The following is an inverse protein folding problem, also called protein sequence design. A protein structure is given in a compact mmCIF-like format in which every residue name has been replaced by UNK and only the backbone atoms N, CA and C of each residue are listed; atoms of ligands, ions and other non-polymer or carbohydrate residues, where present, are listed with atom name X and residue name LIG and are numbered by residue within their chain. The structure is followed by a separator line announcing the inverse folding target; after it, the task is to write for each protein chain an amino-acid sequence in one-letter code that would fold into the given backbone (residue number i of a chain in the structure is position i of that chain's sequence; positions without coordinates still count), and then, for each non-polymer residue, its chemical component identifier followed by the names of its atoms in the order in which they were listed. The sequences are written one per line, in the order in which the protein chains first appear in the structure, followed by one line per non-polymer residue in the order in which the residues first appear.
data_IF_476775802702
#
_entry.id   IF_476775802702
#
_cell.length_a   1.000
_cell.length_b   1.000
_cell.length_c   1.000
_cell.angle_alpha   90.00
_cell.angle_beta   90.00
_cell.angle_gamma   90.00
#
_symmetry.space_group_name_H-M   'P 1'
#
loop_
_entity.id
_entity.type
_entity.pdbx_description
1 polymer ?
#
# COMPACT_ATOMS: atom_id res chain seq x y z
N UNK A 1 -19.64 -21.37 -7.28
CA UNK A 1 -20.16 -21.04 -8.46
C UNK A 1 -18.83 -20.37 -8.97
N UNK A 2 -18.83 -20.41 -10.11
CA UNK A 2 -17.39 -20.08 -10.73
C UNK A 2 -18.25 -18.48 -11.74
N UNK A 3 -17.38 -17.55 -11.22
CA UNK A 3 -17.57 -16.36 -11.45
C UNK A 3 -16.97 -15.50 -12.39
N UNK A 4 -17.27 -14.76 -13.16
CA UNK A 4 -16.60 -14.01 -14.65
C UNK A 4 -15.91 -12.37 -14.00
N UNK A 5 -15.34 -12.47 -13.33
CA UNK A 5 -14.96 -10.92 -12.58
C UNK A 5 -13.83 -10.16 -13.19
N UNK A 6 -14.81 -8.92 -13.86
CA UNK A 6 -13.79 -7.34 -13.98
C UNK A 6 -13.41 -6.84 -12.96
N UNK A 7 -11.95 -6.55 -13.21
CA UNK A 7 -11.00 -5.49 -11.93
C UNK A 7 -10.86 -4.24 -12.86
N UNK A 8 -11.16 -3.12 -11.82
CA UNK A 8 -10.73 -2.12 -12.40
C UNK A 8 -9.75 -1.66 -11.61
N UNK A 9 -8.07 -1.45 -12.30
CA UNK A 9 -7.10 -0.44 -11.52
C UNK A 9 -7.42 0.69 -11.98
N UNK A 10 -7.24 1.88 -10.97
CA UNK A 10 -7.07 3.51 -12.20
C UNK A 10 -5.85 3.67 -12.48
N UNK A 11 -4.70 3.04 -11.65
CA UNK A 11 -3.08 3.64 -12.02
C UNK A 11 -2.63 2.48 -12.61
N UNK A 12 -1.68 2.73 -13.47
CA UNK A 12 -0.61 2.49 -14.11
C UNK A 12 -0.13 0.98 -13.68
N UNK A 13 -0.28 -0.19 -14.40
CA UNK A 13 -0.07 -1.53 -14.17
C UNK A 13 1.57 -1.39 -14.09
N UNK A 14 2.38 -0.63 -14.58
CA UNK A 14 4.14 -0.58 -14.67
C UNK A 14 4.65 0.29 -13.47
N UNK A 15 3.48 0.74 -12.84
CA UNK A 15 4.19 1.27 -11.75
C UNK A 15 4.06 0.53 -10.12
N UNK A 16 4.88 0.40 -9.68
CA UNK A 16 4.91 -0.10 -8.04
C UNK A 16 3.90 0.68 -7.25
N UNK A 17 2.59 0.27 -6.73
CA UNK A 17 1.84 0.69 -6.01
C UNK A 17 0.97 0.32 -5.35
N UNK A 18 0.55 0.54 -3.92
CA UNK A 18 -0.19 0.18 -3.17
C UNK A 18 -1.99 -0.81 -3.64
N UNK A 19 -2.32 0.17 -4.35
CA UNK A 19 -3.65 -0.12 -4.76
C UNK A 19 -3.45 -1.27 -6.16
N UNK A 20 -2.22 -0.53 -6.85
CA UNK A 20 -1.75 -1.96 -8.06
C UNK A 20 -1.52 -3.20 -7.35
N UNK A 21 -1.04 -3.20 -6.18
CA UNK A 21 -0.23 -4.57 -5.50
C UNK A 21 -1.77 -5.29 -5.06
N UNK A 22 -2.65 -4.81 -3.83
CA UNK A 22 -3.71 -5.22 -4.15
C UNK A 22 -4.76 -5.80 -5.54
N UNK A 23 -4.96 -4.84 -6.34
CA UNK A 23 -5.63 -5.43 -7.15
C UNK A 23 -4.87 -7.00 -8.12
N UNK A 24 -3.67 -6.35 -8.09
CA UNK A 24 -2.80 -8.27 -8.61
C UNK A 24 -3.20 -9.21 -7.53
N UNK A 25 -2.93 -8.53 -6.59
CA UNK A 25 -3.03 -10.24 -5.28
C UNK A 25 -4.62 -10.72 -5.51
N UNK A 26 -5.37 -9.52 -5.36
CA UNK A 26 -6.61 -9.61 -5.58
C UNK A 26 -6.98 -10.73 -6.54
N UNK A 27 -6.81 -10.21 -8.14
CA UNK A 27 -6.99 -11.49 -9.10
C UNK A 27 -6.54 -12.17 -9.34
N UNK A 28 -4.81 -12.71 -8.74
CA UNK A 28 -4.58 -13.92 -8.36
C UNK A 28 -5.13 -14.95 -7.32
N UNK A 29 -5.54 -14.05 -6.40
CA UNK A 29 -6.29 -14.83 -4.79
C UNK A 29 -7.70 -15.93 -6.20
N UNK A 30 -8.99 -14.92 -6.30
CA UNK A 30 -9.42 -15.12 -6.96
C UNK A 30 -9.58 -16.15 -8.20
N UNK A 31 -8.80 -15.99 -9.10
CA UNK A 31 -8.65 -16.98 -9.94
C UNK A 31 -7.94 -18.03 -9.46
N UNK A 32 -6.97 -18.39 -8.34
CA UNK A 32 -7.15 -19.46 -7.38
C UNK A 32 -7.95 -20.27 -6.72
N UNK A 33 -9.20 -19.15 -6.84
CA UNK A 33 -10.39 -20.24 -6.18
C UNK A 33 -11.32 -20.62 -7.02
N UNK A 34 -11.21 -20.29 -7.99
CA UNK A 34 -11.44 -20.99 -9.69
C UNK A 34 -12.63 -20.01 -10.73
N UNK A 35 -12.25 -18.70 -10.27
CA UNK A 35 -13.39 -17.46 -11.03
C UNK A 35 -12.00 -17.39 -12.05
N UNK A 36 -13.01 -16.79 -13.04
CA UNK A 36 -12.48 -16.27 -14.59
C UNK A 36 -12.20 -14.71 -14.02
N UNK A 37 -10.86 -14.16 -14.34
CA UNK A 37 -10.51 -12.67 -13.52
C UNK A 37 -10.02 -12.37 -14.84
N UNK A 38 -10.58 -11.12 -15.33
CA UNK A 38 -9.72 -9.82 -15.90
C UNK A 38 -9.83 -8.36 -15.86
N UNK A 39 -8.36 -7.84 -15.74
CA UNK A 39 -8.06 -6.51 -15.21
C UNK A 39 -7.83 -5.70 -15.81
N UNK A 40 -8.46 -4.62 -16.17
CA UNK A 40 -8.64 -3.22 -17.14
C UNK A 40 -7.18 -2.34 -15.87
N UNK A 41 -6.34 -2.00 -16.74
CA UNK A 41 -5.37 -0.95 -16.16
C UNK A 41 -4.89 0.09 -17.07
N UNK A 42 -4.44 1.38 -16.69
CA UNK A 42 -3.33 2.10 -17.69
C UNK A 42 -2.25 1.18 -17.81
N UNK A 43 -1.60 0.82 -19.30
CA UNK A 43 -0.50 0.55 -19.17
C UNK A 43 0.49 1.33 -20.12
N UNK A 44 1.64 1.37 -19.86
CA UNK A 44 2.64 1.53 -21.05
C UNK A 44 2.82 1.02 -22.27
N UNK A 45 3.22 1.73 -23.72
CA UNK A 45 3.15 1.01 -24.47
C UNK A 45 3.91 -0.23 -24.98
N UNK A 46 5.05 -0.54 -24.06
CA UNK A 46 6.24 -1.81 -24.32
C UNK A 46 5.82 -2.95 -23.30
N UNK A 47 5.02 -2.35 -22.38
CA UNK A 47 4.96 -3.22 -21.34
C UNK A 47 4.33 -4.65 -21.43
N UNK A 48 5.55 -5.76 -21.15
CA UNK A 48 4.60 -7.25 -20.77
C UNK A 48 3.74 -7.84 -19.71
N UNK A 49 2.44 -7.85 -20.25
CA UNK A 49 1.16 -7.85 -19.63
C UNK A 49 1.11 -9.61 -19.08
N UNK A 50 0.48 -9.73 -18.10
CA UNK A 50 -0.20 -11.24 -17.89
C UNK A 50 -1.15 -11.42 -18.86
N UNK A 51 -1.57 -12.30 -19.04
CA UNK A 51 -2.64 -12.70 -19.70
C UNK A 51 -4.34 -12.42 -19.46
N UNK A 52 -4.40 -12.43 -18.21
CA UNK A 52 -5.57 -12.13 -17.55
C UNK A 52 -4.94 -10.04 -17.31
N UNK A 53 -4.35 -9.78 -17.64
CA UNK A 53 -4.41 -7.70 -17.66
C UNK A 53 -4.39 -7.63 -19.18
N UNK A 54 -5.71 -6.21 -19.45
CA UNK A 54 -5.96 -5.82 -20.75
C UNK A 54 -5.78 -4.29 -20.18
N UNK A 55 -5.07 -3.79 -21.79
CA UNK A 55 -4.80 -2.63 -21.87
C UNK A 55 -5.66 -1.54 -22.06
N UNK A 56 -5.88 -0.67 -20.78
CA UNK A 56 -6.65 0.56 -20.65
C UNK A 56 -6.17 1.77 -21.14
N UNK A 57 -5.43 1.79 -21.77
CA UNK A 57 -4.52 2.70 -22.61
C UNK A 57 -3.35 3.80 -21.65
N UNK A 58 -2.43 3.97 -22.80
CA UNK A 58 -1.17 5.15 -22.58
C UNK A 58 -1.36 5.98 -21.08
N UNK A 59 -0.98 5.74 -19.85
CA UNK A 59 -1.15 6.65 -18.43
C UNK A 59 -0.18 8.10 -18.58
N UNK A 60 -1.39 8.75 -18.39
CA UNK A 60 -0.56 10.46 -18.14
C UNK A 60 -0.44 10.37 -16.92
N UNK A 61 0.61 10.92 -16.44
CA UNK A 61 1.47 11.62 -15.02
C UNK A 61 0.57 13.04 -14.68
N UNK A 62 -0.13 12.78 -13.43
CA UNK A 62 -0.99 14.09 -12.63
C UNK A 62 -0.50 14.13 -11.39
N UNK A 63 0.00 15.18 -10.91
CA UNK A 63 0.15 15.57 -9.27
C UNK A 63 -1.11 15.38 -8.77
N UNK A 64 -0.82 14.53 -7.89
CA UNK A 64 -1.86 13.67 -6.29
C UNK A 64 -1.47 13.82 -5.05
N UNK A 65 -1.58 14.37 -4.14
CA UNK A 65 -1.68 14.33 -2.81
C UNK A 65 0.39 14.07 -2.51
N UNK A 66 0.47 15.46 -3.41
CA UNK A 66 2.12 15.24 -2.88
C UNK A 66 2.92 13.51 -3.70
N UNK A 67 1.89 13.20 -4.36
CA UNK A 67 2.92 11.86 -5.56
C UNK A 67 2.12 12.13 -6.96
N UNK A 68 2.57 11.22 -7.97
CA UNK A 68 2.39 11.29 -9.31
C UNK A 68 1.96 10.36 -9.19
N UNK A 69 0.03 10.09 -9.60
CA UNK A 69 -0.71 9.35 -10.45
C UNK A 69 -0.91 9.30 -11.96
N UNK A 70 -0.76 8.00 -12.19
CA UNK A 70 -0.75 8.40 -13.60
C UNK A 70 -1.75 7.63 -13.91
N UNK A 71 -2.53 7.79 -14.81
CA UNK A 71 -4.27 7.76 -14.93
C UNK A 71 -4.39 7.65 -16.45
N UNK A 72 -5.47 6.76 -16.91
CA UNK A 72 -5.88 7.19 -17.99
C UNK A 72 -7.33 7.52 -18.38
N UNK A 73 -7.61 8.39 -19.12
CA UNK A 73 -8.81 9.27 -18.70
C UNK A 73 -9.12 9.61 -20.65
N UNK A 74 -10.28 10.21 -20.63
CA UNK A 74 -11.08 10.63 -22.26
C UNK A 74 -11.84 9.05 -23.36
N UNK A 75 -11.80 10.10 -24.84
CA UNK A 75 -12.85 9.27 -25.59
C UNK A 75 -12.42 8.17 -25.94
N UNK A 76 -10.93 7.84 -26.26
CA UNK A 76 -9.42 6.62 -26.03
C UNK A 76 -10.40 5.55 -25.08
N UNK A 77 -9.59 5.62 -24.19
CA UNK A 77 -10.33 5.42 -22.78
C UNK A 77 -11.34 5.00 -22.60
N UNK A 78 -12.53 5.76 -22.89
CA UNK A 78 -13.81 5.43 -22.70
C UNK A 78 -13.95 3.98 -23.76
N UNK A 79 -13.58 4.22 -24.92
CA UNK A 79 -13.86 3.28 -26.19
C UNK A 79 -13.22 2.11 -25.56
N UNK A 80 -12.24 1.85 -24.92
CA UNK A 80 -11.52 0.65 -24.25
C UNK A 80 -12.35 0.18 -23.10
N UNK A 81 -12.39 0.66 -22.12
CA UNK A 81 -13.62 0.71 -21.20
C UNK A 81 -15.18 -0.12 -21.57
N UNK A 82 -15.32 0.55 -22.85
CA UNK A 82 -16.93 -0.09 -22.96
C UNK A 82 -16.91 -1.74 -23.91
N UNK A 83 -15.49 -1.23 -24.71
CA UNK A 83 -14.99 -3.24 -25.21
C UNK A 83 -14.52 -3.74 -24.49
N UNK A 84 -14.15 -3.61 -23.71
CA UNK A 84 -13.37 -4.73 -22.21
C UNK A 84 -14.84 -5.20 -21.09
N UNK A 85 -15.64 -4.19 -21.27
CA UNK A 85 -17.10 -4.77 -20.70
C UNK A 85 -17.76 -5.72 -21.56
N UNK A 86 -17.96 -4.95 -22.83
CA UNK A 86 -19.02 -6.02 -23.62
C UNK A 86 -18.02 -7.67 -23.85
N UNK A 87 -16.78 -7.25 -24.04
CA UNK A 87 -16.40 -8.34 -24.73
C UNK A 87 -15.57 -9.49 -23.38
N UNK A 88 -15.60 -9.20 -21.91
CA UNK A 88 -15.56 -9.48 -20.38
C UNK A 88 -16.85 -10.21 -20.46
N UNK A 89 -17.80 -9.84 -20.90
CA UNK A 89 -19.03 -10.36 -20.38
C UNK A 89 -19.17 -11.03 -18.76
N UNK A 90 -18.93 -9.57 -17.83
CA UNK A 90 -18.40 -10.18 -16.45
C UNK A 90 -19.87 -9.99 -15.51
N UNK A 91 -19.95 -11.09 -14.64
CA UNK A 91 -21.16 -11.09 -13.94
C UNK A 91 -20.79 -10.13 -13.01
N UNK A 92 -19.31 -9.59 -12.49
CA UNK A 92 -19.61 -8.53 -11.69
C UNK A 92 -18.06 -7.51 -12.05
N UNK A 93 -18.41 -6.31 -12.01
CA UNK A 93 -17.10 -5.43 -12.19
C UNK A 93 -16.94 -4.47 -11.02
N UNK A 94 -15.40 -5.15 -10.34
CA UNK A 94 -14.80 -4.45 -9.40
C UNK A 94 -14.08 -3.31 -9.59
N UNK A 95 -14.52 -2.04 -9.11
CA UNK A 95 -13.95 -1.14 -9.22
C UNK A 95 -12.99 -0.71 -8.22
N UNK A 96 -11.60 -0.06 -8.04
CA UNK A 96 -11.05 0.47 -7.54
C UNK A 96 -10.56 1.38 -7.35
N UNK A 97 -11.00 2.46 -6.48
CA UNK A 97 -11.00 4.15 -6.71
C UNK A 97 -11.93 4.64 -7.23
N UNK A 98 -13.34 4.19 -7.13
CA UNK A 98 -14.62 4.38 -8.33
C UNK A 98 -14.77 6.37 -8.80
N UNK A 99 -14.11 7.37 -8.02
CA UNK A 99 -13.83 8.23 -8.36
C UNK A 99 -13.12 8.83 -8.36
N UNK A 100 -11.42 7.93 -9.23
CA UNK A 100 -10.37 8.41 -9.34
C UNK A 100 -10.69 8.82 -11.12
N UNK A 101 -10.47 9.91 -11.59
CA UNK A 101 -10.51 10.46 -12.77
C UNK A 101 -9.83 9.38 -13.53
N UNK A 102 -9.82 8.41 -13.77
CA UNK A 102 -9.30 7.02 -14.51
C UNK A 102 -10.31 5.93 -15.26
N UNK A 103 -10.01 5.64 -15.50
CA UNK A 103 -10.61 3.79 -16.05
C UNK A 103 -11.88 3.70 -15.09
N UNK A 104 -11.79 4.08 -13.69
CA UNK A 104 -12.41 3.95 -12.45
C UNK A 104 -14.25 4.29 -12.81
N UNK A 105 -13.68 5.97 -12.99
CA UNK A 105 -14.67 6.90 -12.95
C UNK A 105 -15.67 6.54 -14.28
N UNK A 106 -14.73 6.22 -15.95
CA UNK A 106 -15.58 5.61 -16.85
C UNK A 106 -16.10 4.50 -16.77
N UNK A 107 -15.72 3.31 -16.06
CA UNK A 107 -16.53 2.28 -15.73
C UNK A 107 -17.32 2.72 -15.19
N UNK A 108 -17.72 2.97 -13.87
CA UNK A 108 -18.98 3.38 -13.39
C UNK A 108 -19.98 4.00 -14.11
N UNK A 109 -19.66 5.14 -15.27
CA UNK A 109 -20.41 5.97 -16.07
C UNK A 109 -20.94 4.97 -17.09
N UNK A 110 -19.85 3.67 -17.77
CA UNK A 110 -20.33 2.94 -18.92
C UNK A 110 -20.89 1.81 -18.60
N UNK A 111 -20.53 0.76 -17.62
CA UNK A 111 -20.96 -0.39 -16.87
C UNK A 111 -23.09 -0.48 -16.49
N UNK A 112 -23.51 -1.20 -16.80
CA UNK A 112 -24.96 -1.79 -16.67
C UNK A 112 -25.23 -2.71 -15.70
N UNK A 113 -24.09 -4.03 -15.39
CA UNK A 113 -24.28 -4.79 -14.67
C UNK A 113 -23.94 -4.24 -13.08
N UNK A 114 -23.88 -5.64 -11.95
CA UNK A 114 -23.65 -5.05 -10.62
C UNK A 114 -22.01 -4.61 -10.67
N UNK A 115 -22.06 -3.41 -9.79
CA UNK A 115 -21.10 -2.57 -9.48
C UNK A 115 -20.57 -2.75 -7.99
N UNK A 116 -19.27 -3.36 -7.77
CA UNK A 116 -18.90 -3.08 -6.18
C UNK A 116 -17.77 -2.26 -6.14
N UNK A 117 -17.41 -1.36 -5.52
CA UNK A 117 -16.16 -0.37 -4.83
C UNK A 117 -15.15 -1.11 -3.86
N UNK A 118 -13.91 -0.68 -3.87
CA UNK A 118 -13.01 -0.22 -3.23
C UNK A 118 -12.64 0.96 -3.09
N UNK A 119 -12.15 1.45 -1.95
CA UNK A 119 -12.12 2.95 -1.30
C UNK A 119 -10.65 2.31 -0.82
N UNK A 120 -9.41 2.70 -1.09
CA UNK A 120 -8.26 2.99 -0.65
C UNK A 120 -7.90 4.48 -0.13
N UNK A 121 -8.10 5.01 -0.89
CA UNK A 121 -7.96 6.66 -0.49
C UNK A 121 -8.57 7.17 1.01
N UNK A 122 -7.18 7.67 2.07
CA UNK A 122 -7.44 8.49 2.97
C UNK A 122 -7.43 9.97 2.45
N UNK A 123 -7.88 10.74 2.66
CA UNK A 123 -7.84 12.52 2.54
C UNK A 123 -8.21 13.34 3.63
N UNK A 124 -7.44 13.82 3.93
CA UNK A 124 -8.20 15.11 4.37
C UNK A 124 -9.02 16.37 3.43
N UNK A 125 -9.88 16.85 4.24
CA UNK A 125 -11.09 17.62 3.27
C UNK A 125 -10.45 17.66 1.76
N UNK A 126 -10.77 17.34 0.50
CA UNK A 126 -10.30 18.26 -0.70
C UNK A 126 -11.67 18.71 -1.31
N UNK A 127 -11.17 19.75 -1.82
CA UNK A 127 -12.15 20.62 -2.16
C UNK A 127 -12.20 20.81 -3.53
N UNK A 128 -11.36 19.97 -4.34
CA UNK A 128 -11.76 19.13 -5.85
C UNK A 128 -12.69 17.83 -5.82
N UNK A 129 -13.27 16.98 -4.71
CA UNK A 129 -13.92 16.21 -4.91
C UNK A 129 -15.02 16.88 -4.05
N UNK A 130 -15.62 18.01 -2.96
CA UNK A 130 -16.65 18.69 -2.99
C UNK A 130 -17.16 19.62 -4.17
N UNK A 131 -16.29 20.02 -4.61
CA UNK A 131 -16.84 20.33 -6.22
C UNK A 131 -17.16 19.70 -7.23
N UNK A 132 -16.79 18.21 -7.10
CA UNK A 132 -17.42 16.89 -7.78
C UNK A 132 -17.92 16.50 -7.45
N UNK A 133 -19.11 16.47 -6.47
CA UNK A 133 -19.98 15.75 -5.61
C UNK A 133 -21.19 15.27 -6.86
N UNK A 134 -21.87 16.27 -7.41
CA UNK A 134 -22.69 15.98 -8.16
C UNK A 134 -22.35 14.69 -9.48
N UNK A 135 -21.14 14.93 -9.81
CA UNK A 135 -20.01 14.16 -10.84
C UNK A 135 -19.97 12.31 -9.91
N UNK A 136 -19.70 12.94 -8.69
CA UNK A 136 -19.40 11.50 -7.37
C UNK A 136 -21.21 10.84 -7.06
N UNK A 137 -22.12 11.55 -7.30
CA UNK A 137 -23.19 10.66 -7.22
C UNK A 137 -23.59 10.03 -8.25
N UNK A 138 -23.68 10.58 -9.18
CA UNK A 138 -23.83 9.33 -10.85
C UNK A 138 -22.86 8.38 -10.98
N UNK A 139 -21.82 8.10 -10.18
CA UNK A 139 -21.24 6.95 -9.88
C UNK A 139 -21.62 6.21 -8.94
N UNK A 140 -21.84 6.89 -7.73
CA UNK A 140 -22.14 6.14 -6.27
C UNK A 140 -23.68 5.35 -6.37
N UNK A 141 -24.19 6.01 -7.21
CA UNK A 141 -26.10 5.10 -7.48
C UNK A 141 -26.29 4.09 -8.06
N UNK A 142 -24.98 3.79 -8.82
CA UNK A 142 -24.84 2.41 -9.70
C UNK A 142 -23.92 1.40 -8.92
N UNK A 143 -23.22 1.64 -7.62
CA UNK A 143 -22.82 0.84 -6.92
C UNK A 143 -23.68 0.09 -6.39
N UNK A 144 -23.40 -1.38 -6.16
CA UNK A 144 -24.57 -2.19 -5.16
C UNK A 144 -23.67 -2.66 -3.91
N UNK A 145 -22.47 -2.44 -3.69
CA UNK A 145 -21.43 -2.89 -2.75
C UNK A 145 -20.14 -1.84 -2.50
N UNK A 146 -20.03 -1.32 -1.30
CA UNK A 146 -19.14 -0.82 -1.19
C UNK A 146 -17.99 -1.26 -0.28
N UNK A 147 -16.38 -1.01 -0.09
CA UNK A 147 -15.45 -1.93 0.51
C UNK A 147 -14.88 -0.44 0.66
N UNK A 148 -14.26 -0.13 1.82
CA UNK A 148 -13.27 0.56 2.37
C UNK A 148 -12.10 -0.76 3.26
N UNK A 149 -10.86 -0.27 2.86
CA UNK A 149 -9.96 -1.00 3.16
C UNK A 149 -9.29 -0.63 4.59
N UNK A 150 -9.36 0.69 5.35
CA UNK A 150 -9.70 1.34 7.06
C UNK A 150 -10.80 1.86 6.97
N UNK A 151 -10.99 2.52 8.74
CA UNK A 151 -11.99 2.92 8.86
C UNK A 151 -11.30 4.87 8.64
N UNK A 152 -10.29 5.10 8.49
CA UNK A 152 -9.65 6.13 7.37
C UNK A 152 -10.16 6.35 6.19
N UNK A 153 -10.04 5.34 5.03
CA UNK A 153 -10.50 5.38 3.75
C UNK A 153 -12.11 5.90 4.32
N UNK A 154 -12.68 4.83 5.10
CA UNK A 154 -14.47 5.05 5.30
C UNK A 154 -15.24 6.43 5.40
N UNK A 155 -14.27 7.06 6.42
CA UNK A 155 -14.27 8.44 6.55
C UNK A 155 -13.86 9.56 6.09
N UNK A 156 -12.89 9.12 4.69
CA UNK A 156 -12.98 10.03 3.94
C UNK A 156 -14.61 9.77 2.92
N UNK A 157 -14.57 8.48 2.21
CA UNK A 157 -16.04 8.42 1.33
C UNK A 157 -17.03 8.73 2.50
N UNK A 158 -17.51 9.03 3.44
CA UNK A 158 -18.64 9.28 4.34
C UNK A 158 -18.61 11.09 4.32
N UNK A 159 -17.50 11.49 4.32
CA UNK A 159 -16.87 13.08 4.85
C UNK A 159 -17.23 13.98 3.21
N UNK A 160 -16.75 12.98 2.35
CA UNK A 160 -17.40 13.82 1.17
C UNK A 160 -17.72 13.41 0.12
N UNK A 161 -18.43 12.29 -0.41
CA UNK A 161 -19.35 11.21 -0.86
C UNK A 161 -20.88 11.44 -0.31
N UNK A 162 -21.23 11.00 0.94
CA UNK A 162 -22.33 10.94 1.73
C UNK A 162 -22.16 9.39 1.29
N UNK A 163 -22.08 8.50 1.68
CA UNK A 163 -22.28 6.84 1.19
C UNK A 163 -21.79 6.08 2.49
N UNK A 164 -22.21 4.45 2.24
CA UNK A 164 -21.24 4.10 3.46
C UNK A 164 -20.69 3.20 2.82
N UNK A 165 -19.66 2.43 3.81
CA UNK A 165 -18.87 1.02 3.16
C UNK A 165 -18.68 0.02 3.99
N UNK A 166 -18.55 -1.55 3.98
CA UNK A 166 -18.33 -2.04 4.88
C UNK A 166 -16.24 -2.19 4.60
N UNK A 167 -16.38 -2.18 6.49
CA UNK A 167 -14.62 -2.12 6.31
C UNK A 167 -14.17 -3.56 5.95
N UNK A 168 -13.62 -4.41 5.21
CA UNK A 168 -12.39 -4.89 4.76
C UNK A 168 -10.94 -4.72 4.40
N UNK A 169 -10.21 -5.34 5.54
CA UNK A 169 -8.74 -4.82 5.25
C UNK A 169 -7.83 -5.34 3.84
N UNK A 170 -6.64 -4.50 3.06
CA UNK A 170 -6.34 -5.14 2.15
C UNK A 170 -5.42 -6.31 2.99
N UNK A 171 -5.48 -7.33 1.86
CA UNK A 171 -5.65 -8.53 1.93
C UNK A 171 -3.64 -8.85 2.05
N UNK A 172 -2.81 -9.39 2.23
CA UNK A 172 -1.38 -9.38 1.86
C UNK A 172 -1.43 -10.87 1.35
N UNK A 173 -0.28 -11.38 0.40
CA UNK A 173 -0.12 -12.70 0.69
C UNK A 173 1.03 -13.28 1.64
N UNK A 174 0.87 -13.47 2.93
CA UNK A 174 1.84 -13.75 4.17
C UNK A 174 2.85 -14.29 3.73
N UNK A 175 2.58 -15.56 3.27
CA UNK A 175 3.88 -17.03 2.67
C UNK A 175 4.52 -15.73 2.17
N UNK A 176 4.50 -15.38 0.96
CA UNK A 176 5.37 -14.75 0.20
C UNK A 176 6.47 -14.06 1.06
N UNK A 177 6.26 -13.34 2.55
CA UNK A 177 7.31 -12.75 3.21
C UNK A 177 7.87 -13.67 4.56
N UNK A 178 6.98 -14.81 4.62
CA UNK A 178 7.60 -15.69 5.89
C UNK A 178 8.51 -16.51 5.68
N UNK A 179 9.79 -16.68 6.24
CA UNK A 179 10.78 -17.10 6.50
C UNK A 179 10.84 -18.61 6.65
N UNK A 180 11.58 -19.59 6.31
CA UNK A 180 11.63 -21.06 6.02
C UNK A 180 11.65 -21.17 7.53
N UNK A 181 12.88 -20.52 8.03
CA UNK A 181 13.26 -20.54 9.21
C UNK A 181 12.82 -19.48 10.17
N UNK A 182 11.84 -19.47 11.45
CA UNK A 182 12.40 -18.19 12.54
C UNK A 182 13.29 -18.51 13.35
N UNK A 183 14.25 -19.11 13.57
CA UNK A 183 15.68 -19.10 13.86
C UNK A 183 16.11 -18.17 13.35
N UNK A 184 16.44 -18.09 12.03
CA UNK A 184 17.46 -16.90 10.79
C UNK A 184 18.23 -15.95 12.15
N UNK A 185 19.01 -15.61 11.76
CA UNK A 185 20.27 -15.28 12.50
C UNK A 185 19.74 -13.38 11.44
N UNK A 186 18.97 -12.86 12.05
CA UNK A 186 18.99 -11.23 11.23
C UNK A 186 19.94 -10.39 11.55
N UNK A 187 20.50 -9.47 10.74
CA UNK A 187 21.71 -8.47 10.54
C UNK A 187 20.70 -7.23 11.41
N UNK A 188 21.98 -6.70 12.18
CA UNK A 188 21.59 -5.42 13.41
C UNK A 188 21.33 -4.58 12.70
N UNK A 189 20.19 -4.49 11.12
CA UNK A 189 19.82 -3.57 9.93
C UNK A 189 18.63 -2.88 10.35
N UNK A 190 18.87 -1.91 10.22
CA UNK A 190 17.26 -1.39 9.80
C UNK A 190 16.82 -0.94 8.49
N UNK A 191 15.53 -1.16 8.19
CA UNK A 191 15.02 -0.95 6.57
C UNK A 191 14.35 0.33 6.84
N UNK A 192 14.09 0.97 5.93
CA UNK A 192 13.02 1.68 5.54
C UNK A 192 12.79 1.17 4.28
N UNK A 193 11.64 1.34 3.70
CA UNK A 193 10.90 1.23 2.52
C UNK A 193 9.98 2.68 2.06
N UNK A 194 10.16 3.26 1.21
CA UNK A 194 9.04 4.50 0.50
C UNK A 194 10.07 5.11 -0.49
N UNK A 195 9.36 6.35 -1.46
CA UNK A 195 9.82 6.97 -2.30
C UNK A 195 10.34 7.87 -1.37
N UNK A 196 11.76 7.93 -1.89
CA UNK A 196 12.72 9.03 -1.08
C UNK A 196 12.27 10.47 -0.95
N UNK A 197 11.68 10.59 -1.96
CA UNK A 197 11.20 12.35 -2.07
C UNK A 197 10.27 12.52 -1.37
N UNK A 198 8.80 11.98 -0.56
CA UNK A 198 7.55 11.54 -0.59
C UNK A 198 8.10 12.03 0.68
N UNK A 199 7.53 13.67 1.32
CA UNK A 199 7.40 13.42 2.88
C UNK A 199 6.28 12.83 3.62
N UNK A 200 5.63 12.98 3.48
CA UNK A 200 4.66 11.80 3.96
C UNK A 200 5.44 10.37 4.47
N UNK A 201 6.49 9.65 4.06
CA UNK A 201 6.89 8.41 4.23
C UNK A 201 8.18 8.49 5.34
N UNK A 202 8.22 10.49 5.59
CA UNK A 202 9.09 10.31 6.78
C UNK A 202 11.00 9.89 6.80
N UNK A 203 11.39 9.60 5.14
CA UNK A 203 12.83 9.61 5.64
C UNK A 203 13.73 10.65 6.37
N UNK A 204 13.29 12.26 5.94
CA UNK A 204 13.79 12.84 6.97
C UNK A 204 13.88 12.73 8.64
N UNK A 205 12.71 12.49 8.64
CA UNK A 205 12.46 12.16 10.29
C UNK A 205 13.39 10.93 10.82
N UNK A 206 13.34 9.90 10.14
CA UNK A 206 14.87 8.92 10.10
C UNK A 206 16.34 9.68 10.03
N UNK A 207 16.55 10.21 9.42
CA UNK A 207 17.83 10.82 9.31
C UNK A 207 18.00 11.90 10.29
N UNK A 208 17.31 12.68 10.62
CA UNK A 208 17.33 13.41 11.71
C UNK A 208 17.22 12.49 12.88
N UNK A 209 16.85 11.38 13.22
CA UNK A 209 17.00 10.29 14.62
C UNK A 209 18.58 9.78 14.08
N UNK A 210 19.26 9.71 13.41
CA UNK A 210 20.06 9.06 13.10
C UNK A 210 21.50 9.25 14.22
N UNK A 211 21.87 10.29 14.45
CA UNK A 211 22.99 10.99 15.08
C UNK A 211 22.64 10.49 16.35
N UNK A 212 21.48 10.12 17.59
CA UNK A 212 20.99 10.00 18.75
C UNK A 212 21.02 8.71 18.49
N UNK A 213 20.49 7.68 17.68
CA UNK A 213 21.11 6.28 17.31
C UNK A 213 22.47 5.71 17.22
N UNK A 214 23.34 6.37 16.01
CA UNK A 214 24.96 6.14 15.58
C UNK A 214 25.52 6.07 16.85
N UNK A 215 24.92 7.34 17.87
CA UNK A 215 25.98 7.71 19.17
C UNK A 215 26.19 6.12 20.47
N UNK A 216 25.09 5.49 20.41
CA UNK A 216 24.89 4.22 21.18
C UNK A 216 24.92 2.92 20.40
N UNK A 217 25.20 3.38 18.94
CA UNK A 217 24.72 1.93 17.58
C UNK A 217 26.09 2.49 17.07
N UNK A 218 27.16 2.20 16.78
CA UNK A 218 27.55 3.11 15.62
C UNK A 218 28.66 1.90 14.49
N UNK A 219 27.94 0.53 14.83
CA UNK A 219 28.02 -0.36 13.67
C UNK A 219 26.66 -0.27 13.16
N UNK A 220 25.87 0.57 13.37
CA UNK A 220 24.44 0.17 13.06
C UNK A 220 24.46 0.32 11.54
N UNK A 221 23.88 -0.07 10.40
CA UNK A 221 23.31 0.42 8.81
C UNK A 221 22.19 0.46 8.77
N UNK A 222 21.53 1.38 7.81
CA UNK A 222 20.44 1.75 7.60
C UNK A 222 19.89 1.48 5.63
N UNK A 223 19.29 0.61 5.85
CA UNK A 223 19.31 0.41 4.06
C UNK A 223 18.00 0.92 3.63
N UNK A 224 17.82 2.24 2.80
CA UNK A 224 16.69 2.60 2.08
C UNK A 224 16.66 2.40 0.64
N UNK A 225 15.51 1.77 0.92
CA UNK A 225 14.47 1.10 -0.61
C UNK A 225 14.03 1.96 -0.81
N UNK A 226 13.58 2.35 -1.78
CA UNK A 226 12.71 2.88 -3.11
C UNK A 226 13.22 4.07 -3.88
N UNK A 227 12.21 4.30 -4.73
CA UNK A 227 12.24 4.92 -6.05
C UNK A 227 12.63 6.41 -5.34
N UNK A 228 13.13 7.23 -6.46
CA UNK A 228 13.46 8.76 -6.16
C UNK A 228 14.95 9.35 -6.58
N UNK A 229 14.84 10.59 -6.46
CA UNK A 229 16.58 11.21 -6.54
C UNK A 229 17.22 11.14 -5.38
N UNK A 230 17.86 9.62 -5.25
CA UNK A 230 18.63 9.92 -4.55
C UNK A 230 19.87 10.43 -4.03
N UNK A 231 20.48 11.12 -5.13
CA UNK A 231 21.78 11.88 -5.66
C UNK A 231 21.09 13.17 -4.84
N UNK A 232 20.15 13.77 -4.34
CA UNK A 232 19.98 15.10 -4.04
C UNK A 232 19.62 14.73 -2.98
N UNK A 233 19.19 13.60 -2.20
CA UNK A 233 19.03 13.18 -0.65
C UNK A 233 20.40 13.22 -0.30
N UNK A 234 21.15 12.25 -0.82
CA UNK A 234 22.71 11.61 -0.40
C UNK A 234 23.22 12.86 0.10
N UNK A 235 23.07 14.50 -1.14
CA UNK A 235 23.72 15.51 -0.51
C UNK A 235 23.79 16.25 0.31
N UNK A 236 22.45 15.86 1.49
CA UNK A 236 21.60 16.59 2.32
C UNK A 236 21.59 15.73 3.54
N UNK A 237 22.95 14.66 3.65
CA UNK A 237 23.00 13.78 4.63
C UNK A 237 23.70 14.48 5.52
N UNK A 238 24.08 14.71 6.71
CA UNK A 238 24.64 15.04 7.79
C UNK A 238 26.15 14.11 7.57
N UNK A 239 27.54 14.93 7.20
CA UNK A 239 28.69 13.83 7.54
C UNK A 239 28.91 12.78 8.09
N UNK A 240 28.33 12.84 9.38
CA UNK A 240 28.32 11.65 10.47
C UNK A 240 27.23 10.76 10.34
N UNK A 241 26.46 10.63 9.33
CA UNK A 241 25.22 9.48 9.09
C UNK A 241 25.55 9.27 8.26
N UNK A 242 26.25 9.79 6.58
CA UNK A 242 26.29 9.31 5.80
C UNK A 242 27.08 8.32 5.26
N UNK A 243 27.64 7.69 6.68
CA UNK A 243 28.92 6.16 5.98
C UNK A 243 27.61 5.28 6.70
N UNK A 244 26.54 5.29 7.28
CA UNK A 244 25.55 4.48 8.02
C UNK A 244 24.48 3.89 6.86
N UNK A 245 24.34 5.06 6.04
CA UNK A 245 23.15 4.98 5.05
C UNK A 245 23.28 4.05 3.69
N UNK A 246 22.62 3.21 3.17
CA UNK A 246 23.03 2.20 2.43
C UNK A 246 21.63 2.63 1.31
N UNK A 247 21.62 3.34 0.47
CA UNK A 247 20.67 3.25 -0.91
C UNK A 247 20.09 2.81 -1.80
N UNK A 248 19.79 1.82 -1.84
CA UNK A 248 19.21 0.80 -2.50
C UNK A 248 18.16 1.03 -4.08
N UNK A 249 17.85 2.46 -3.95
CA UNK A 249 17.20 2.68 -5.33
C UNK A 249 15.74 1.59 -5.20
N UNK A 250 15.18 1.74 -6.48
CA UNK A 250 13.71 0.75 -6.48
C UNK A 250 13.90 -0.51 -6.64
N UNK A 251 13.54 -1.45 -5.44
CA UNK A 251 13.82 -2.83 -5.66
C UNK A 251 12.76 -3.44 -6.23
N UNK A 252 12.86 -4.98 -6.50
CA UNK A 252 12.11 -5.73 -7.03
C UNK A 252 10.95 -6.26 -5.86
N UNK A 253 10.00 -6.68 -6.24
CA UNK A 253 8.84 -7.57 -4.63
C UNK A 253 9.75 -8.43 -4.25
N UNK A 254 10.76 -9.40 -5.08
CA UNK A 254 11.20 -10.65 -4.28
C UNK A 254 12.67 -9.72 -3.75
N UNK A 255 13.28 -8.82 -4.22
CA UNK A 255 13.99 -7.95 -3.63
C UNK A 255 13.98 -7.74 -1.87
N UNK A 256 12.27 -6.86 -2.02
CA UNK A 256 11.64 -6.24 -0.54
C UNK A 256 11.37 -7.29 0.13
N UNK A 257 10.90 -8.52 -0.28
CA UNK A 257 10.80 -9.96 0.53
C UNK A 257 12.03 -9.99 1.73
N UNK A 258 13.26 -10.31 0.62
CA UNK A 258 14.33 -10.34 1.20
C UNK A 258 14.76 -9.90 2.52
N UNK A 259 15.04 -8.38 1.63
CA UNK A 259 15.29 -7.47 2.89
C UNK A 259 14.01 -7.41 3.77
N UNK A 260 13.25 -7.37 3.93
CA UNK A 260 12.23 -7.84 5.33
C UNK A 260 12.60 -9.18 6.13
N UNK A 261 12.88 -10.07 5.49
CA UNK A 261 13.83 -11.29 5.91
C UNK A 261 15.06 -11.06 6.63
N UNK A 262 15.49 -10.07 6.68
CA UNK A 262 17.25 -10.25 6.42
C UNK A 262 17.21 -9.18 7.43
N UNK A 263 16.59 -8.16 8.13
CA UNK A 263 16.77 -6.98 8.69
C UNK A 263 16.64 -7.28 10.08
N UNK A 264 16.62 -7.02 11.05
CA UNK A 264 16.23 -7.06 12.61
C UNK A 264 14.88 -5.94 12.73
N UNK A 265 15.17 -4.34 12.18
CA UNK A 265 14.03 -3.71 12.19
C UNK A 265 13.58 -3.14 11.19
N UNK A 266 12.34 -2.91 10.88
CA UNK A 266 11.56 -2.17 9.97
C UNK A 266 11.40 -1.13 10.17
N UNK A 267 11.43 0.04 9.87
CA UNK A 267 11.10 1.33 10.42
C UNK A 267 10.14 2.51 9.30
N UNK A 268 9.24 2.58 9.93
CA UNK A 268 7.98 3.10 9.25
C UNK A 268 7.90 4.46 9.88
N UNK A 269 8.11 6.11 9.50
CA UNK A 269 8.42 7.07 10.24
C UNK A 269 7.09 8.07 9.67
N UNK A 270 5.99 7.27 8.57
CA UNK A 270 5.55 8.43 7.96
C UNK A 270 4.99 9.33 9.23
N UNK A 271 4.97 10.37 8.12
CA UNK A 271 3.91 11.65 9.22
C UNK A 271 2.58 11.96 9.27
N UNK A 272 2.28 11.77 7.66
CA UNK A 272 0.77 11.19 7.87
C UNK A 272 -0.06 10.72 6.79
N UNK A 273 -1.03 10.68 6.24
CA UNK A 273 -2.06 10.61 4.80
C UNK A 273 -1.68 9.07 4.43
N UNK A 274 -0.71 8.49 5.40
CA UNK A 274 -1.50 6.58 5.55
C UNK A 274 -2.98 5.99 5.56
N UNK A 275 -3.22 5.12 4.47
CA UNK A 275 -4.91 4.62 5.03
C UNK A 275 -4.85 3.54 5.52
N UNK A 276 -3.90 2.44 5.28
CA UNK A 276 -3.62 1.06 6.01
C UNK A 276 -1.87 0.65 6.31
N UNK A 277 -1.02 0.83 5.60
CA UNK A 277 0.26 0.42 5.66
C UNK A 277 0.21 -1.14 5.89
N UNK A 278 0.15 -1.43 4.31
CA UNK A 278 0.77 -3.06 3.79
C UNK A 278 1.96 -3.18 4.69
N UNK A 279 3.03 -2.25 3.99
CA UNK A 279 4.02 -2.79 4.45
C UNK A 279 4.27 -3.19 5.97
N UNK A 280 3.59 -2.60 7.30
CA UNK A 280 3.85 -3.23 8.06
C UNK A 280 3.55 -4.71 8.65
N UNK A 281 2.25 -5.15 7.45
CA UNK A 281 1.88 -6.46 7.64
C UNK A 281 3.19 -6.92 7.06
N UNK A 282 3.45 -6.89 5.77
CA UNK A 282 4.51 -7.72 5.09
C UNK A 282 5.92 -7.78 6.11
N UNK A 283 6.12 -6.67 7.09
CA UNK A 283 7.16 -6.77 7.80
C UNK A 283 7.18 -7.20 9.06
N UNK A 284 5.92 -7.80 9.22
CA UNK A 284 5.59 -8.71 10.23
C UNK A 284 5.63 -10.14 10.24
N UNK A 285 4.91 -10.17 8.91
CA UNK A 285 4.84 -11.61 8.53
C UNK A 285 6.64 -11.73 7.90
N UNK A 286 7.23 -11.25 7.64
CA UNK A 286 8.48 -11.33 7.05
C UNK A 286 9.50 -11.41 8.55
N UNK A 287 8.58 -11.39 10.02
CA UNK A 287 9.26 -11.59 11.14
C UNK A 287 10.21 -10.02 11.20
N UNK A 288 10.15 -9.45 10.84
CA UNK A 288 10.74 -8.15 11.37
C UNK A 288 10.45 -7.60 12.34
N UNK A 289 11.04 -6.49 13.40
CA UNK A 289 10.37 -5.65 14.39
C UNK A 289 9.95 -4.29 13.89
N UNK A 290 8.73 -4.77 13.68
CA UNK A 290 8.02 -3.42 13.35
C UNK A 290 8.49 -2.01 14.12
N UNK A 291 8.70 -0.40 13.72
CA UNK A 291 8.41 0.64 14.65
C UNK A 291 8.18 1.71 13.72
N UNK A 292 7.16 2.33 14.08
CA UNK A 292 6.37 3.20 12.94
C UNK A 292 5.63 3.92 13.86
N UNK A 293 5.45 4.77 13.49
CA UNK A 293 4.68 6.18 13.70
C UNK A 293 3.26 6.19 14.29
N UNK A 294 2.99 6.56 15.06
CA UNK A 294 1.33 6.27 16.31
C UNK A 294 0.41 7.27 15.26
N UNK A 295 0.91 7.02 13.99
CA UNK A 295 -0.88 7.29 12.81
C UNK A 295 -2.05 6.42 13.23
N UNK A 296 -3.45 6.72 12.95
CA UNK A 296 -4.14 6.03 13.29
C UNK A 296 -4.05 5.05 12.36
N UNK A 297 -3.97 4.72 11.42
CA UNK A 297 -3.73 3.35 10.13
C UNK A 297 -2.36 2.34 11.12
N UNK A 298 -1.50 3.02 11.60
CA UNK A 298 -0.47 2.55 11.94
C UNK A 298 -0.80 1.77 13.50
N UNK A 299 -1.36 2.38 14.01
CA UNK A 299 -1.64 2.20 15.23
C UNK A 299 -2.61 1.13 15.02
N UNK A 300 -4.04 1.21 14.35
CA UNK A 300 -4.83 -0.22 14.23
C UNK A 300 -4.21 -1.30 13.76
N UNK A 301 -3.11 -1.34 12.61
CA UNK A 301 -2.35 -2.34 12.29
C UNK A 301 -1.76 -3.53 13.42
N UNK A 302 -0.82 -1.73 13.96
CA UNK A 302 0.23 -2.60 15.04
C UNK A 302 -0.65 -3.28 16.75
N UNK A 303 -1.98 -2.81 16.77
CA UNK A 303 -2.96 -3.22 17.64
C UNK A 303 -2.14 -2.42 18.78
N UNK A 304 -2.45 -0.65 19.21
CA UNK A 304 -1.82 0.28 19.52
C UNK A 304 -0.32 -0.29 20.07
N UNK A 305 0.29 -1.24 19.49
CA UNK A 305 1.72 -0.92 19.67
C UNK A 305 1.86 -2.50 20.28
N UNK A 306 1.05 -3.54 20.59
CA UNK A 306 1.09 -4.67 21.07
C UNK A 306 2.04 -5.58 20.04
N UNK A 307 1.79 -5.54 18.66
CA UNK A 307 2.58 -6.00 17.33
C UNK A 307 3.75 -5.26 16.96
N UNK A 308 3.89 -4.32 17.21
CA UNK A 308 5.00 -3.07 17.00
C UNK A 308 5.55 -2.17 17.93
N UNK A 309 6.34 -1.73 17.93
CA UNK A 309 6.47 -0.04 18.50
C UNK A 309 6.27 0.71 17.99
N UNK A 310 5.51 1.50 18.49
CA UNK A 310 4.85 3.16 18.18
C UNK A 310 5.95 4.32 18.69
N UNK A 311 5.80 5.04 18.16
CA UNK A 311 6.41 6.22 18.62
C UNK A 311 5.81 8.03 17.96
N UNK A 312 5.87 8.72 18.35
CA UNK A 312 5.21 9.98 18.46
C UNK A 312 5.65 10.48 16.78
N UNK A 313 4.68 10.72 15.82
CA UNK A 313 4.64 11.01 14.74
C UNK A 313 5.54 12.37 14.43
N UNK A 314 6.19 12.24 13.38
CA UNK A 314 7.40 13.96 13.37
C UNK A 314 8.12 14.16 14.27
N UNK A 315 8.24 13.40 15.42
CA UNK A 315 9.39 13.01 16.47
C UNK A 315 10.53 12.46 16.43
N UNK A 316 11.73 12.94 15.73
CA UNK A 316 13.02 12.05 15.57
C UNK A 316 13.56 11.68 17.16
N UNK A 317 13.28 12.41 17.96
CA UNK A 317 14.00 12.07 19.22
C UNK A 317 12.77 10.69 19.48
N UNK A 318 12.19 10.45 19.30
CA UNK A 318 10.71 9.88 20.32
C UNK A 318 10.89 8.03 19.03
N UNK A 319 11.66 8.68 17.95
CA UNK A 319 12.00 7.50 16.60
C UNK A 319 13.35 6.91 17.18
N UNK A 320 14.26 7.77 17.83
CA UNK A 320 15.54 7.07 18.36
C UNK A 320 15.45 6.34 20.02
N UNK A 321 14.60 6.98 20.32
CA UNK A 321 14.56 6.18 21.93
C UNK A 321 13.63 5.09 21.46
N UNK A 322 12.57 4.67 20.44
CA UNK A 322 11.86 3.37 20.22
C UNK A 322 13.05 2.87 19.26
N UNK A 323 13.57 3.07 18.05
CA UNK A 323 14.88 2.11 17.59
C UNK A 323 15.48 1.53 18.72
N UNK A 324 16.33 2.55 20.04
CA UNK A 324 17.10 1.56 20.56
C UNK A 324 16.74 1.01 21.80
N UNK A 325 15.14 1.52 21.98
CA UNK A 325 15.02 0.30 22.68
C UNK A 325 14.47 -0.93 22.31
N UNK A 326 14.52 -1.55 21.39
CA UNK A 326 14.09 -2.79 20.45
C UNK A 326 15.55 -3.48 20.08
N UNK A 327 16.41 -2.28 19.82
CA UNK A 327 17.95 -2.63 19.88
C UNK A 327 18.78 -3.63 20.99
N UNK A 328 17.94 -2.70 22.04
CA UNK A 328 18.79 -2.58 23.39
C UNK A 328 18.19 -4.29 23.91
N UNK A 329 17.11 -4.37 23.77
CA UNK A 329 16.01 -5.45 25.00
C UNK A 329 15.57 -6.74 23.62
N UNK A 330 16.72 -8.09 23.30
CA UNK A 330 15.93 -9.33 22.20
C UNK A 330 15.24 -9.73 22.65
N UNK A 331 14.96 -9.77 24.31
CA UNK A 331 13.35 -10.48 24.81
C UNK A 331 11.93 -9.40 24.33
N UNK A 332 12.19 -8.52 24.75
CA UNK A 332 11.25 -7.53 24.19
C UNK A 332 11.14 -7.46 22.70
N UNK A 333 11.84 -7.13 21.79
CA UNK A 333 12.03 -7.17 20.22
C UNK A 333 11.51 -8.57 19.48
N UNK A 334 12.20 -9.86 20.39
CA UNK A 334 11.34 -11.10 20.15
C UNK A 334 9.74 -11.37 20.41
N UNK A 335 9.50 -10.91 21.72
CA UNK A 335 8.35 -10.61 21.78
C UNK A 335 7.22 -9.86 21.09
N UNK A 336 7.86 -8.76 20.24
CA UNK A 336 7.23 -8.05 19.36
C UNK A 336 6.95 -8.97 17.90
N UNK A 337 8.07 -9.22 17.66
CA UNK A 337 7.60 -10.38 16.17
C UNK A 337 6.91 -11.71 16.52
N UNK A 338 7.05 -11.84 17.41
CA UNK A 338 6.38 -13.09 18.10
C UNK A 338 4.66 -12.82 17.59
N UNK A 339 4.05 -11.98 18.50
CA UNK A 339 2.91 -11.27 17.91
C UNK A 339 2.14 -10.60 16.83
N UNK A 340 3.15 -10.06 16.05
CA UNK A 340 2.97 -9.81 14.83
C UNK A 340 2.64 -10.96 13.79
N UNK A 341 3.46 -12.04 13.68
CA UNK A 341 3.25 -13.25 13.08
C UNK A 341 1.42 -13.50 12.84
N UNK A 342 0.85 -13.87 14.04
CA UNK A 342 -0.82 -14.09 14.02
C UNK A 342 -1.41 -12.85 13.60
N UNK A 343 -0.87 -11.77 13.91
CA UNK A 343 -1.64 -10.16 13.45
C UNK A 343 -1.15 -10.21 12.12
N UNK A 344 -0.39 -10.31 11.56
CA UNK A 344 -0.15 -10.69 9.93
C UNK A 344 -1.14 -11.60 9.15
N UNK A 345 -1.47 -12.92 10.08
CA UNK A 345 -2.12 -13.85 9.24
C UNK A 345 -3.42 -12.94 9.25
N UNK A 346 -4.22 -12.51 9.78
CA UNK A 346 -5.32 -11.82 9.72
C UNK A 346 -5.44 -11.20 8.61
N UNK A 347 -4.57 -10.75 8.08
CA UNK A 347 -4.50 -10.07 6.56
C UNK A 347 -4.30 -11.04 5.50
N UNK A 348 -4.08 -12.31 5.78
CA UNK A 348 -3.52 -12.90 4.51
C UNK A 348 -5.04 -13.02 3.92
N UNK A 349 -4.72 -13.15 2.26
CA UNK A 349 -5.19 -12.84 1.38
C UNK A 349 -6.78 -14.24 1.55
N UNK A 350 -5.94 -15.45 1.94
CA UNK A 350 -7.16 -16.56 2.21
C UNK A 350 -7.89 -16.25 3.32
N UNK A 351 -7.58 -15.55 3.86
CA UNK A 351 -8.87 -15.11 5.00
C UNK A 351 -9.32 -13.80 4.44
N UNK A 352 -8.86 -12.89 4.10
CA UNK A 352 -9.73 -11.72 3.45
C UNK A 352 -11.08 -12.07 2.53
N UNK A 353 -10.09 -13.15 1.15
CA UNK A 353 -11.20 -13.11 0.12
C UNK A 353 -12.55 -13.21 0.44
N UNK A 354 -12.62 -14.48 1.84
CA UNK A 354 -14.02 -14.89 1.84
C UNK A 354 -15.22 -13.47 2.05
N UNK A 355 -14.57 -12.71 3.47
CA UNK A 355 -15.35 -11.69 2.85
C UNK A 355 -15.79 -10.74 1.96
N UNK A 356 -14.32 -10.68 0.63
CA UNK A 356 -14.99 -10.37 -0.19
C UNK A 356 -16.01 -10.57 -0.98
N UNK A 357 -15.37 -11.57 -1.50
CA UNK A 357 -16.86 -12.41 -1.80
C UNK A 357 -18.56 -12.73 -1.31
N UNK A 358 -18.83 -12.50 -0.05
CA UNK A 358 -19.75 -12.49 0.35
C UNK A 358 -20.57 -10.91 0.30
N UNK A 359 -19.99 -9.88 -0.55
CA UNK A 359 -20.53 -8.84 -1.00
C UNK A 359 -20.46 -8.59 -2.34
#
# INVERSE_FOLDING_TARGET
MSLRVGLVCPYSWDVPGGVRSHVADLAVTLRGRGHSVNVLAPVEEESVLPDWVTDGGRPVAVPYNGAVARLSFGVKATRRVRSWIREGDFDIVHIHEPLAPSLSLLTCWSARGPLVATWHSSHDRSRVLSAGYYVAQTAMEKLRGSIAVSEEARRTLIGHVGGDAVLIPNGVRVKDFTPESHDRQRRRELLFLGRVEEPRKGLSVLIDALPAILQQVPDLVVNVAGPGDIDDVRKDLPADVAPAVRFLGAVTDARKQELLREVQVYVAPHTGGESFGIVLVEAMAAGSCVVASDIPAFRHVLEDGKSGRLFAAKDPKALADAVLSVLADDAARRALVSRGFPRAAQYDWDTVIDDVLER
#
